data_IF_686891365783
#
_entry.id   IF_686891365783
#
_cell.length_a   1.000
_cell.length_b   1.000
_cell.length_c   1.000
_cell.angle_alpha   90.00
_cell.angle_beta   90.00
_cell.angle_gamma   90.00
#
_symmetry.space_group_name_H-M   'P 1'
#
loop_
_entity.id
_entity.type
_entity.pdbx_description
1 polymer ?
#
# COMPACT_ATOMS: atom_id res chain seq x y z
N UNK A 1 -28.93 28.46 -27.07
CA UNK A 1 -27.89 28.81 -26.65
C UNK A 1 -27.98 28.24 -24.83
N UNK A 2 -27.55 26.84 -24.64
CA UNK A 2 -27.62 26.44 -22.94
C UNK A 2 -26.69 25.16 -22.81
N UNK A 3 -25.59 26.26 -21.72
CA UNK A 3 -24.46 26.57 -21.20
C UNK A 3 -24.53 25.02 -20.50
N UNK A 4 -23.61 24.29 -21.51
CA UNK A 4 -23.15 22.36 -21.09
C UNK A 4 -22.49 22.64 -19.63
N UNK A 5 -23.38 22.00 -18.55
CA UNK A 5 -22.44 21.52 -17.14
C UNK A 5 -21.60 20.32 -17.46
N UNK A 6 -20.92 20.54 -18.19
CA UNK A 6 -19.53 19.52 -18.23
C UNK A 6 -19.52 19.28 -16.84
N UNK A 7 -19.98 18.38 -16.53
CA UNK A 7 -19.52 17.48 -14.95
C UNK A 7 -18.46 16.69 -15.37
N UNK A 8 -17.04 17.37 -14.97
CA UNK A 8 -15.50 17.04 -15.11
C UNK A 8 -15.50 15.60 -13.70
N UNK A 9 -15.47 14.22 -15.03
CA UNK A 9 -15.32 13.20 -14.08
C UNK A 9 -13.80 13.26 -13.52
N UNK A 10 -13.86 13.96 -12.57
CA UNK A 10 -12.38 13.91 -11.73
C UNK A 10 -12.21 13.24 -10.23
N UNK A 11 -12.36 12.25 -11.02
CA UNK A 11 -12.08 10.53 -10.16
C UNK A 11 -10.29 10.68 -9.64
N UNK A 12 -10.47 11.93 -8.25
CA UNK A 12 -9.20 12.15 -7.51
C UNK A 12 -8.37 10.76 -6.83
N UNK A 13 -9.23 9.75 -6.90
CA UNK A 13 -8.82 8.65 -6.01
C UNK A 13 -9.40 7.13 -7.20
N UNK A 14 -8.13 6.30 -7.37
CA UNK A 14 -8.56 5.30 -8.06
C UNK A 14 -8.29 3.94 -7.64
N UNK A 15 -9.41 3.01 -7.29
CA UNK A 15 -8.73 1.75 -7.60
C UNK A 15 -8.64 0.95 -8.60
N UNK A 16 -7.46 0.28 -9.11
CA UNK A 16 -7.47 -1.20 -10.21
C UNK A 16 -7.81 -2.14 -9.55
N UNK A 17 -8.72 -2.89 -9.63
CA UNK A 17 -8.87 -4.39 -8.89
C UNK A 17 -7.84 -5.63 -9.96
N UNK A 18 -7.24 -5.22 -10.86
CA UNK A 18 -6.39 -6.03 -11.27
C UNK A 18 -5.24 -6.03 -10.79
N UNK A 19 -4.93 -4.93 -10.99
CA UNK A 19 -3.06 -4.70 -10.30
C UNK A 19 -3.15 -4.34 -8.74
N UNK A 20 -4.40 -4.25 -8.30
CA UNK A 20 -4.53 -4.32 -6.46
C UNK A 20 -4.28 -2.58 -6.55
N UNK A 21 -4.03 -1.31 -7.22
CA UNK A 21 -3.12 -0.39 -6.87
C UNK A 21 -4.28 0.42 -6.66
N UNK A 22 -3.98 1.22 -5.67
CA UNK A 22 -4.72 2.79 -4.87
C UNK A 22 -3.87 4.03 -6.03
N UNK A 23 -4.48 4.68 -6.69
CA UNK A 23 -4.21 5.90 -7.51
C UNK A 23 -4.65 7.29 -7.04
N UNK A 24 -4.37 7.80 -5.92
CA UNK A 24 -4.49 8.98 -5.63
C UNK A 24 -3.42 10.46 -6.72
N UNK A 25 -4.43 11.53 -7.58
CA UNK A 25 -4.13 11.81 -8.39
C UNK A 25 -4.55 13.05 -8.48
N UNK A 26 -3.65 14.55 -8.67
CA UNK A 26 -4.22 15.64 -9.22
C UNK A 26 -3.80 16.35 -10.58
N UNK A 27 -3.39 17.56 -11.07
CA UNK A 27 -2.66 18.24 -11.65
C UNK A 27 -1.35 18.17 -11.48
N UNK A 28 -1.09 18.01 -10.19
CA UNK A 28 0.46 18.36 -9.46
C UNK A 28 1.23 17.25 -9.14
N UNK A 29 0.40 15.87 -8.69
CA UNK A 29 1.11 14.43 -7.98
C UNK A 29 0.37 13.70 -8.17
N UNK A 30 1.09 12.04 -7.71
CA UNK A 30 0.26 11.25 -7.46
C UNK A 30 0.93 10.38 -6.76
N UNK A 31 0.22 9.91 -5.89
CA UNK A 31 0.58 8.68 -4.52
C UNK A 31 -0.26 7.33 -5.33
N UNK A 32 0.84 6.69 -4.72
CA UNK A 32 0.40 5.11 -5.41
C UNK A 32 0.95 3.99 -4.17
N UNK A 33 -0.43 3.77 -4.24
CA UNK A 33 -0.38 2.54 -3.02
C UNK A 33 -0.94 0.89 -3.50
N UNK A 34 0.25 -0.14 -3.13
CA UNK A 34 -0.24 -1.63 -3.64
C UNK A 34 -0.63 -2.28 -3.13
N UNK A 35 -1.72 -3.41 -3.44
CA UNK A 35 -1.64 -4.80 -2.38
C UNK A 35 -0.60 -5.46 -2.69
N UNK A 36 0.48 -5.97 -1.83
CA UNK A 36 0.80 -6.73 -2.53
C UNK A 36 0.88 -8.13 -1.85
N UNK A 37 1.53 -9.07 -2.43
CA UNK A 37 1.11 -10.94 -1.88
C UNK A 37 1.07 -10.95 -0.39
N UNK A 38 0.16 -11.48 -0.13
CA UNK A 38 -0.26 -11.95 1.22
C UNK A 38 -0.77 -10.64 2.12
N UNK A 39 -1.66 -9.60 1.04
CA UNK A 39 -2.34 -8.46 1.57
C UNK A 39 -1.75 -7.49 2.56
N UNK A 40 0.15 -7.35 2.26
CA UNK A 40 0.81 -5.94 2.42
C UNK A 40 0.58 -5.50 1.57
N UNK A 41 0.24 -3.95 2.60
CA UNK A 41 0.26 -2.61 2.12
C UNK A 41 1.32 -1.83 1.50
N UNK A 42 2.06 -2.11 0.35
CA UNK A 42 3.31 -1.40 -0.09
C UNK A 42 3.10 0.27 -0.93
N UNK A 43 3.70 1.05 -0.34
CA UNK A 43 4.03 2.33 -0.58
C UNK A 43 4.96 2.10 -2.28
N UNK A 44 4.28 2.70 -3.11
CA UNK A 44 4.75 2.66 -4.36
C UNK A 44 5.66 3.65 -4.89
N UNK A 45 5.14 4.80 -4.51
CA UNK A 45 5.01 6.13 -5.51
C UNK A 45 4.85 7.58 -4.46
N UNK A 46 5.41 8.36 -4.06
CA UNK A 46 4.82 9.54 -4.30
C UNK A 46 5.31 10.73 -5.17
N UNK A 47 4.72 11.71 -5.64
CA UNK A 47 5.66 12.27 -6.79
C UNK A 47 5.09 13.35 -7.78
N UNK A 48 5.25 13.55 -8.91
CA UNK A 48 4.93 13.97 -9.75
C UNK A 48 4.36 13.24 -10.57
N UNK A 49 2.71 13.73 -11.06
CA UNK A 49 1.64 13.29 -11.76
C UNK A 49 2.29 11.89 -12.71
N UNK A 50 1.13 10.72 -12.37
CA UNK A 50 1.46 9.69 -13.19
C UNK A 50 0.23 9.68 -14.39
N UNK A 51 0.37 9.31 -15.71
CA UNK A 51 -1.29 9.18 -16.04
C UNK A 51 -2.09 7.80 -15.93
N UNK A 52 -0.90 7.12 -16.12
CA UNK A 52 -1.21 5.37 -16.07
C UNK A 52 -0.26 4.55 -15.11
N UNK A 53 -0.53 3.93 -14.23
CA UNK A 53 0.80 3.37 -13.59
C UNK A 53 0.19 1.65 -14.31
N UNK A 54 1.48 0.83 -14.48
CA UNK A 54 1.36 -0.02 -15.32
C UNK A 54 2.87 -1.38 -15.09
N UNK A 55 2.12 -1.00 -13.64
CA UNK A 55 3.13 -2.39 -13.09
C UNK A 55 4.73 -2.21 -12.92
N UNK A 56 5.30 -0.86 -13.64
CA UNK A 56 6.86 -0.67 -13.73
C UNK A 56 7.86 -1.09 -12.45
N UNK A 57 7.38 -0.74 -11.28
CA UNK A 57 8.05 -0.41 -9.85
C UNK A 57 7.47 -1.50 -8.95
N UNK A 58 7.19 -2.53 -9.55
CA UNK A 58 6.88 -3.81 -8.33
C UNK A 58 8.63 -3.84 -7.55
N UNK A 59 8.43 -4.29 -6.08
CA UNK A 59 9.37 -4.15 -5.56
C UNK A 59 10.33 -5.74 -6.33
N UNK A 60 11.60 -5.41 -6.29
CA UNK A 60 12.30 -6.37 -6.82
C UNK A 60 12.32 -7.51 -5.79
N UNK A 61 11.61 -8.98 -6.26
CA UNK A 61 11.91 -10.39 -5.42
C UNK A 61 13.04 -10.77 -5.27
N UNK A 62 13.81 -10.74 -4.17
CA UNK A 62 14.74 -11.09 -3.66
C UNK A 62 15.54 -11.38 -2.32
N UNK A 63 15.68 -12.93 -2.53
CA UNK A 63 16.04 -13.64 -1.02
C UNK A 63 16.89 -12.70 -0.14
N UNK A 64 17.16 -12.39 0.95
CA UNK A 64 18.17 -11.23 1.57
C UNK A 64 18.20 -11.91 2.91
N UNK A 65 19.46 -12.47 3.46
CA UNK A 65 19.88 -12.75 4.39
C UNK A 65 19.88 -12.20 5.38
N UNK A 66 18.86 -13.08 6.86
CA UNK A 66 18.20 -12.19 7.63
C UNK A 66 17.11 -11.72 7.64
N UNK A 67 16.75 -10.92 6.25
CA UNK A 67 15.38 -10.61 5.86
C UNK A 67 14.26 -11.84 5.93
N UNK A 68 13.23 -11.88 6.99
CA UNK A 68 12.38 -13.19 7.24
C UNK A 68 11.29 -13.18 6.27
N UNK A 69 10.89 -14.03 5.75
CA UNK A 69 9.94 -14.10 4.96
C UNK A 69 8.53 -13.37 5.28
N UNK A 70 7.73 -13.41 4.91
CA UNK A 70 6.19 -12.23 5.44
C UNK A 70 5.46 -13.79 5.62
N UNK A 71 4.84 -13.62 7.02
CA UNK A 71 4.08 -14.32 7.84
C UNK A 71 3.53 -15.66 7.04
N UNK A 72 3.02 -16.82 7.23
CA UNK A 72 2.39 -17.62 6.58
C UNK A 72 2.72 -17.58 5.20
N UNK A 73 3.78 -16.85 4.12
CA UNK A 73 4.33 -17.00 3.03
C UNK A 73 5.59 -17.48 3.12
N UNK A 74 5.31 -18.58 1.81
CA UNK A 74 6.80 -19.47 1.92
C UNK A 74 7.52 -18.97 1.35
N UNK A 75 7.37 -17.84 0.46
CA UNK A 75 8.66 -17.32 -0.55
C UNK A 75 9.56 -16.65 0.31
N UNK A 76 10.72 -16.72 0.24
CA UNK A 76 11.60 -15.91 0.97
C UNK A 76 12.24 -14.78 0.24
N UNK A 77 11.57 -14.47 -0.78
CA UNK A 77 11.66 -13.69 -1.70
C UNK A 77 11.06 -12.16 -1.53
N UNK A 78 10.18 -12.28 -1.13
CA UNK A 78 9.38 -11.36 -0.02
C UNK A 78 9.52 -11.17 1.78
N UNK A 79 9.84 -10.09 1.31
CA UNK A 79 10.43 -9.79 3.26
C UNK A 79 9.47 -8.66 3.91
N UNK A 80 8.86 -8.55 4.99
CA UNK A 80 8.31 -7.23 5.34
C UNK A 80 9.22 -6.38 5.69
N UNK A 81 10.62 -6.69 6.08
CA UNK A 81 11.67 -6.18 6.58
C UNK A 81 12.67 -5.11 5.65
N UNK A 82 11.86 -4.83 4.12
CA UNK A 82 12.46 -4.82 3.45
C UNK A 82 11.45 -3.87 2.29
N UNK A 83 10.16 -4.88 2.31
CA UNK A 83 9.35 -3.86 1.16
C UNK A 83 8.73 -2.68 1.66
N UNK A 84 9.16 -1.77 0.91
CA UNK A 84 8.56 -0.18 0.73
C UNK A 84 6.96 -0.80 1.45
N UNK A 85 6.91 -0.26 3.05
CA UNK A 85 5.43 -0.72 3.34
C UNK A 85 5.06 0.65 3.43
N UNK A 86 3.23 1.00 3.37
CA UNK A 86 2.57 1.88 3.68
C UNK A 86 2.15 2.34 4.82
N UNK A 87 2.19 1.18 6.24
CA UNK A 87 2.13 1.10 7.35
C UNK A 87 3.23 -0.34 8.06
N UNK A 88 3.38 0.25 9.42
CA UNK A 88 4.16 -1.04 9.64
C UNK A 88 3.99 -1.66 11.21
N UNK A 89 3.92 -2.54 11.52
CA UNK A 89 3.95 -2.78 13.33
C UNK A 89 4.73 -3.90 13.95
N UNK A 90 4.89 -3.80 14.55
CA UNK A 90 5.88 -4.66 15.86
C UNK A 90 5.33 -5.85 15.51
N UNK A 91 6.61 -7.01 15.52
CA UNK A 91 6.29 -8.73 15.99
C UNK A 91 6.17 -8.81 14.65
N UNK A 92 6.32 -8.70 13.48
CA UNK A 92 5.51 -9.20 12.19
C UNK A 92 6.67 -9.46 10.79
N UNK A 93 8.02 -9.60 11.64
CA UNK A 93 8.95 -9.80 10.93
C UNK A 93 9.92 -8.81 9.70
N UNK A 94 9.57 -7.74 10.30
CA UNK A 94 10.13 -6.02 10.38
C UNK A 94 10.91 -5.77 11.63
N UNK A 95 12.28 -5.39 11.10
CA UNK A 95 12.84 -5.53 12.42
C UNK A 95 13.48 -3.98 12.18
N UNK A 96 12.34 -2.86 11.59
CA UNK A 96 12.95 -1.37 11.24
C UNK A 96 11.90 -0.83 12.50
N UNK A 97 12.00 0.35 12.34
CA UNK A 97 11.09 1.26 13.89
C UNK A 97 9.72 1.20 13.14
N UNK A 98 8.78 0.77 14.01
CA UNK A 98 7.50 0.53 13.37
C UNK A 98 6.91 1.77 13.66
N UNK A 99 5.51 1.41 12.72
CA UNK A 99 4.70 2.64 12.92
C UNK A 99 3.41 2.94 13.70
N UNK A 100 3.28 1.44 14.63
CA UNK A 100 2.79 1.22 15.34
C UNK A 100 2.86 -0.14 16.01
N UNK A 101 2.56 -0.12 17.86
CA UNK A 101 3.34 -1.26 18.72
C UNK A 101 2.00 -1.19 19.65
N UNK A 102 1.09 -2.63 19.31
CA UNK A 102 -0.24 -2.77 20.25
C UNK A 102 0.02 -3.63 21.31
N UNK A 103 0.02 -3.75 22.45
CA UNK A 103 0.47 -4.76 23.58
C UNK A 103 -1.19 -5.34 24.19
N UNK A 104 -1.74 -6.43 23.71
CA UNK A 104 -2.37 -7.42 24.00
C UNK A 104 -2.42 -7.73 25.37
N UNK A 105 -3.72 -8.48 26.13
CA UNK A 105 -3.81 -8.42 27.74
C UNK A 105 -2.99 -9.28 27.90
N UNK A 106 -2.59 -11.04 26.55
CA UNK A 106 -1.43 -11.92 27.43
C UNK A 106 -0.18 -11.43 27.14
N UNK A 107 0.15 -10.24 27.27
CA UNK A 107 1.42 -9.45 27.35
C UNK A 107 2.14 -9.14 25.67
N UNK A 108 1.63 -10.00 25.04
CA UNK A 108 2.17 -9.47 23.16
C UNK A 108 1.85 -8.40 22.91
N UNK A 109 3.25 -8.01 22.18
CA UNK A 109 2.78 -6.96 20.87
C UNK A 109 3.20 -6.99 19.74
N UNK A 110 2.83 -8.47 19.13
CA UNK A 110 2.47 -8.96 18.13
C UNK A 110 1.44 -8.46 16.94
N UNK A 111 2.00 -7.40 16.10
CA UNK A 111 0.79 -7.45 15.60
C UNK A 111 0.62 -7.29 13.57
N UNK A 112 0.13 -8.35 13.02
CA UNK A 112 0.30 -8.46 11.38
C UNK A 112 -1.18 -7.85 11.26
N UNK A 113 -0.84 -6.70 10.44
CA UNK A 113 -1.57 -5.68 9.77
C UNK A 113 -1.77 -6.39 8.33
N UNK A 114 -3.17 -6.99 8.07
CA UNK A 114 -3.39 -7.34 6.47
C UNK A 114 -4.40 -6.10 5.94
N UNK A 115 -4.40 -5.93 4.84
CA UNK A 115 -5.44 -5.27 3.94
C UNK A 115 -6.55 -6.71 4.13
N UNK A 116 -7.48 -5.78 4.17
CA UNK A 116 -8.95 -6.49 4.08
C UNK A 116 -10.16 -5.51 3.29
N UNK A 117 -9.90 -4.48 3.75
CA UNK A 117 -11.02 -3.52 2.42
C UNK A 117 -10.90 -2.12 2.46
N UNK A 118 -11.56 -1.59 1.41
CA UNK A 118 -11.65 0.01 1.04
C UNK A 118 -12.65 0.77 1.37
N UNK A 119 -12.67 2.18 0.87
CA UNK A 119 -13.89 2.87 0.56
C UNK A 119 -13.67 3.88 -0.15
N UNK A 120 -13.89 4.74 -1.33
CA UNK A 120 -13.84 5.64 -1.45
C UNK A 120 -15.08 6.38 -1.64
N UNK A 121 -14.64 7.84 -1.06
CA UNK A 121 -15.38 8.77 -0.27
C UNK A 121 -15.13 10.36 -0.88
N UNK A 122 -16.16 10.75 -1.20
CA UNK A 122 -16.40 12.41 -1.43
C UNK A 122 -16.20 12.89 -0.24
N UNK A 123 -14.83 13.91 0.08
CA UNK A 123 -14.92 14.91 0.89
C UNK A 123 -13.89 14.84 1.66
N UNK A 124 -14.14 15.11 2.90
CA UNK A 124 -13.33 14.22 3.65
C UNK A 124 -14.17 13.93 5.12
N UNK A 125 -13.74 13.34 6.23
CA UNK A 125 -14.86 13.19 7.24
C UNK A 125 -14.21 13.93 8.40
#
# INVERSE_FOLDING_TARGET
>A
MDITHRKTDKNFILFDENSRVFHLRNTFLSYLIKIEESNVLAHIYFGKPVKQYKDNKNYPRRDRGFSGNVPLNPDRSLSKDTLPQEYSSHGSMDFRTPASIIQRKNGSDLLDLRYDSHYITDGKP
#
